data_IF_774558830313
#
_entry.id   IF_774558830313
#
_cell.length_a   1.000
_cell.length_b   1.000
_cell.length_c   1.000
_cell.angle_alpha   90.00
_cell.angle_beta   90.00
_cell.angle_gamma   90.00
#
_symmetry.space_group_name_H-M   'P 1'
#
loop_
_entity.id
_entity.type
_entity.pdbx_description
1 polymer ?
#
# COMPACT_ATOMS: atom_id res chain seq x y z
N UNK A 1 -7.54 -15.79 10.14
CA UNK A 1 -8.41 -16.71 9.86
C UNK A 1 -8.40 -18.07 10.13
N UNK A 2 -9.39 -18.48 11.58
CA UNK A 2 -8.97 -19.83 12.20
C UNK A 2 -9.21 -20.92 11.38
N UNK A 3 -8.43 -22.21 11.51
CA UNK A 3 -8.68 -23.57 10.77
C UNK A 3 -8.68 -24.83 11.36
N UNK A 4 -9.43 -26.00 11.11
CA UNK A 4 -9.22 -27.30 11.46
C UNK A 4 -9.05 -28.01 10.79
N UNK A 5 -9.02 -29.40 10.44
CA UNK A 5 -8.22 -30.47 9.49
C UNK A 5 -7.95 -30.29 8.11
N UNK A 6 -6.62 -29.35 7.77
CA UNK A 6 -6.66 -28.56 6.73
C UNK A 6 -6.35 -29.36 5.90
N UNK A 7 -6.71 -29.76 4.61
CA UNK A 7 -6.52 -31.51 4.17
C UNK A 7 -5.14 -31.29 2.82
N UNK A 8 -4.55 -30.06 3.08
CA UNK A 8 -2.87 -29.88 2.02
C UNK A 8 -1.71 -30.20 3.00
N UNK A 9 -2.66 -30.13 4.81
CA UNK A 9 -1.78 -30.22 5.77
C UNK A 9 -1.62 -31.88 6.12
N UNK A 10 -0.92 -32.55 7.32
CA UNK A 10 -0.68 -33.53 8.23
C UNK A 10 -2.14 -33.28 9.14
N UNK A 11 -3.33 -34.05 8.60
CA UNK A 11 -4.28 -34.25 9.68
C UNK A 11 -4.12 -35.16 10.71
N UNK A 12 -4.62 -35.12 12.37
CA UNK A 12 -5.01 -33.48 12.72
C UNK A 12 -4.23 -32.67 12.71
N UNK A 13 -4.78 -31.37 12.17
CA UNK A 13 -4.27 -30.50 12.56
C UNK A 13 -5.34 -28.60 12.91
N UNK A 14 -4.72 -27.75 13.12
CA UNK A 14 -5.35 -26.53 13.54
C UNK A 14 -4.37 -25.94 13.35
N UNK A 15 -4.70 -24.89 12.89
CA UNK A 15 -3.97 -22.89 13.13
C UNK A 15 -4.52 -21.83 12.59
N UNK A 16 -3.95 -21.15 12.59
CA UNK A 16 -4.30 -19.39 11.76
C UNK A 16 -4.27 -19.66 10.81
N UNK A 17 -4.82 -19.03 9.72
CA UNK A 17 -4.17 -17.98 8.28
C UNK A 17 -3.92 -17.13 8.31
N UNK A 18 -2.94 -16.41 8.19
CA UNK A 18 -2.84 -14.85 7.78
C UNK A 18 -4.17 -14.43 7.09
N UNK A 19 -5.37 -13.75 7.26
CA UNK A 19 -6.14 -13.10 6.72
C UNK A 19 -5.21 -12.16 5.35
N UNK A 20 -4.35 -11.55 4.82
CA UNK A 20 -4.33 -10.88 4.46
C UNK A 20 -3.41 -11.29 3.12
N UNK A 21 -2.76 -12.71 3.70
CA UNK A 21 -2.53 -13.53 3.19
C UNK A 21 -3.16 -14.49 1.93
N UNK A 22 -4.37 -14.82 2.58
CA UNK A 22 -5.06 -15.58 1.81
C UNK A 22 -6.35 -15.09 0.71
N UNK A 23 -6.32 -13.36 1.02
CA UNK A 23 -7.34 -12.60 0.71
C UNK A 23 -8.84 -13.41 0.68
N UNK A 24 -9.31 -13.72 1.72
CA UNK A 24 -10.60 -14.38 2.13
C UNK A 24 -11.06 -13.03 3.24
N UNK A 25 -12.23 -12.38 2.00
CA UNK A 25 -13.30 -11.44 2.69
C UNK A 25 -14.07 -11.71 2.24
N UNK A 26 -15.64 -10.45 2.97
CA UNK A 26 -16.76 -11.31 2.68
C UNK A 26 -16.92 -9.86 1.32
N UNK A 27 -18.47 -9.92 0.70
CA UNK A 27 -18.46 -8.60 -0.29
C UNK A 27 -18.49 -7.53 0.45
N UNK A 28 -18.79 -7.51 1.91
CA UNK A 28 -19.17 -5.97 2.51
C UNK A 28 -18.75 -6.46 3.92
N UNK A 29 -17.56 -5.26 4.18
CA UNK A 29 -17.44 -5.37 5.98
C UNK A 29 -18.71 -4.94 6.91
N UNK A 30 -18.34 -4.56 8.21
CA UNK A 30 -19.08 -4.25 8.61
C UNK A 30 -19.95 -3.08 9.00
N UNK A 31 -19.05 -2.13 8.30
CA UNK A 31 -19.53 -0.85 8.40
C UNK A 31 -20.28 -0.56 6.73
N UNK A 32 -20.68 -1.45 6.15
CA UNK A 32 -21.17 -1.01 4.49
C UNK A 32 -19.90 -1.24 3.51
N UNK A 33 -18.63 -1.50 3.90
CA UNK A 33 -17.96 -0.77 1.98
C UNK A 33 -17.96 -2.13 1.24
N UNK A 34 -17.17 -2.46 0.25
CA UNK A 34 -16.58 -3.43 0.17
C UNK A 34 -15.50 -3.84 0.26
N UNK A 35 -15.03 -4.93 0.59
CA UNK A 35 -13.98 -5.58 1.28
C UNK A 35 -12.50 -5.17 0.46
N UNK A 36 -12.51 -5.51 -0.55
CA UNK A 36 -11.16 -4.80 -1.43
C UNK A 36 -11.13 -3.30 -1.34
N UNK A 37 -11.98 -2.78 -1.00
CA UNK A 37 -11.61 -1.17 -0.99
C UNK A 37 -11.43 -0.55 0.05
N UNK A 38 -12.31 -1.43 1.30
CA UNK A 38 -11.82 -1.15 2.82
C UNK A 38 -10.29 -1.64 3.13
N UNK A 39 -9.98 -2.73 2.46
CA UNK A 39 -8.93 -3.25 2.82
C UNK A 39 -7.93 -2.02 2.01
N UNK A 40 -7.91 -1.78 0.94
CA UNK A 40 -7.03 -0.75 0.27
C UNK A 40 -7.05 0.22 1.13
N UNK A 41 -8.03 1.28 1.41
CA UNK A 41 -8.32 2.28 2.51
C UNK A 41 -7.51 2.15 3.81
N UNK A 42 -7.74 0.66 4.60
CA UNK A 42 -6.89 0.25 5.77
C UNK A 42 -5.44 0.63 5.17
N UNK A 43 -4.63 -0.56 4.32
CA UNK A 43 -3.77 0.16 4.04
C UNK A 43 -3.26 0.92 3.73
N UNK A 44 -3.64 2.36 2.98
CA UNK A 44 -3.52 3.28 2.51
C UNK A 44 -3.77 4.67 3.55
N UNK A 45 -4.58 3.85 5.02
CA UNK A 45 -4.73 5.22 5.59
C UNK A 45 -3.70 5.30 6.56
N UNK A 46 -2.66 4.80 6.66
CA UNK A 46 -1.07 4.45 7.40
C UNK A 46 0.16 5.32 6.49
N UNK A 47 -0.47 5.22 5.69
CA UNK A 47 0.66 5.80 4.46
C UNK A 47 0.17 7.52 4.11
N UNK A 48 -1.29 7.43 3.79
CA UNK A 48 -2.01 8.94 3.95
C UNK A 48 -1.50 9.80 5.14
N UNK A 49 -1.74 9.15 6.48
CA UNK A 49 -1.26 10.23 7.85
C UNK A 49 0.27 10.14 8.04
N UNK A 50 0.72 9.74 7.62
CA UNK A 50 2.30 9.64 7.51
C UNK A 50 2.65 10.79 6.39
N UNK A 51 2.43 10.61 5.58
CA UNK A 51 2.23 11.91 4.12
C UNK A 51 1.97 13.14 4.57
N UNK A 52 0.56 12.71 5.27
CA UNK A 52 -0.34 14.57 5.88
C UNK A 52 0.62 15.22 6.95
N UNK A 53 1.41 14.18 7.96
CA UNK A 53 2.16 14.80 8.83
C UNK A 53 3.34 15.18 8.01
N UNK A 54 3.76 14.65 7.45
CA UNK A 54 5.21 15.07 6.44
C UNK A 54 4.75 16.51 6.12
N UNK A 55 3.97 16.49 5.34
CA UNK A 55 3.02 17.85 4.58
C UNK A 55 3.10 18.89 5.23
N UNK A 56 2.49 18.73 6.40
CA UNK A 56 1.95 19.50 7.59
C UNK A 56 3.16 20.25 8.13
N UNK A 57 3.86 19.51 8.32
CA UNK A 57 5.43 19.70 9.20
C UNK A 57 6.50 20.84 8.29
N UNK A 58 5.98 20.50 6.45
CA UNK A 58 6.36 21.36 5.87
C UNK A 58 5.74 22.81 5.77
N UNK A 59 4.36 22.58 5.89
CA UNK A 59 3.84 23.83 5.69
C UNK A 59 3.92 24.76 6.96
N UNK A 60 3.88 23.99 7.93
CA UNK A 60 4.13 24.82 9.23
C UNK A 60 5.41 25.55 9.68
N UNK A 61 6.57 25.33 8.67
CA UNK A 61 7.70 26.10 8.23
C UNK A 61 7.74 27.22 7.20
N UNK A 62 6.63 27.09 6.20
CA UNK A 62 6.25 28.53 5.43
C UNK A 62 5.53 29.17 6.39
N UNK A 63 4.67 28.53 7.34
CA UNK A 63 3.96 29.50 8.18
C UNK A 63 4.96 30.22 9.08
N UNK A 64 5.58 29.64 9.90
CA UNK A 64 6.72 30.05 10.39
C UNK A 64 7.44 31.21 9.80
N UNK A 65 7.98 31.38 8.60
CA UNK A 65 8.92 31.94 7.97
C UNK A 65 7.73 33.42 7.82
N UNK A 66 6.44 33.36 7.21
CA UNK A 66 5.24 33.81 6.80
C UNK A 66 5.77 35.40 8.35
N UNK A 67 5.50 34.61 9.21
CA UNK A 67 4.57 35.08 10.78
C UNK A 67 5.93 36.01 11.12
N UNK A 68 6.91 35.69 10.68
CA UNK A 68 8.77 36.37 11.12
C UNK A 68 9.20 37.16 9.92
N UNK A 69 7.77 37.38 8.82
CA UNK A 69 8.27 38.48 8.03
C UNK A 69 9.51 37.66 6.61
N UNK A 70 10.05 36.13 6.76
CA UNK A 70 11.23 36.26 6.30
C UNK A 70 10.40 35.22 5.16
N UNK A 71 9.30 35.17 4.89
CA UNK A 71 9.16 34.37 2.90
C UNK A 71 8.98 35.10 2.18
N UNK A 72 9.03 35.35 1.13
CA UNK A 72 9.68 34.22 0.63
C UNK A 72 11.59 34.29 0.74
N UNK A 73 12.31 33.03 0.72
CA UNK A 73 13.38 33.13 0.77
C UNK A 73 14.23 34.22 -0.84
N UNK A 74 14.87 34.27 -1.09
CA UNK A 74 15.43 35.13 -2.35
C UNK A 74 15.73 33.88 -3.45
N UNK A 75 15.94 33.65 -4.68
CA UNK A 75 16.89 32.62 -5.48
C UNK A 75 18.03 32.42 -5.12
N UNK A 76 18.48 31.10 -4.72
CA UNK A 76 19.48 30.64 -4.79
C UNK A 76 20.04 31.04 -3.17
N UNK A 77 19.21 31.41 -2.10
CA UNK A 77 19.00 31.40 -0.99
C UNK A 77 18.45 30.76 0.11
N UNK A 78 18.92 30.27 1.31
CA UNK A 78 18.06 29.61 2.23
C UNK A 78 17.87 30.69 3.35
N UNK A 79 16.62 30.51 4.23
CA UNK A 79 16.02 30.72 5.34
C UNK A 79 16.30 29.32 6.34
N UNK A 80 17.20 29.84 7.37
CA UNK A 80 17.45 29.07 8.73
C UNK A 80 16.05 29.50 9.76
N UNK A 81 15.08 28.45 10.05
CA UNK A 81 14.19 28.68 10.59
C UNK A 81 14.46 27.64 12.26
N UNK A 82 15.43 27.24 12.58
CA UNK A 82 15.46 25.96 13.31
C UNK A 82 15.05 27.12 14.58
N UNK A 83 15.60 27.94 15.17
CA UNK A 83 15.52 28.84 16.22
C UNK A 83 13.75 28.90 16.53
N UNK A 84 13.31 29.65 15.20
CA UNK A 84 12.23 30.25 15.14
C UNK A 84 10.48 28.92 15.00
N UNK A 85 11.37 27.99 14.69
CA UNK A 85 10.46 26.93 15.03
C UNK A 85 10.20 26.23 16.53
N UNK A 86 10.77 26.44 17.30
CA UNK A 86 11.28 26.01 18.22
C UNK A 86 10.12 26.42 19.35
N UNK A 87 9.64 28.19 19.26
CA UNK A 87 8.65 28.38 19.93
C UNK A 87 7.24 28.41 19.89
N UNK A 88 6.94 27.80 18.04
CA UNK A 88 5.56 27.31 17.65
C UNK A 88 5.36 26.08 17.60
N UNK A 89 6.74 25.25 17.86
CA UNK A 89 6.78 23.98 17.77
C UNK A 89 5.12 22.52 18.34
N UNK A 90 5.08 21.84 18.27
CA UNK A 90 4.31 20.91 18.87
C UNK A 90 4.43 20.32 20.15
N UNK A 91 4.55 20.79 20.94
CA UNK A 91 5.24 19.59 22.69
C UNK A 91 5.80 18.24 22.09
N UNK A 92 6.92 18.38 22.64
CA UNK A 92 7.74 17.46 22.65
C UNK A 92 8.88 17.25 21.41
N UNK A 93 8.88 18.27 20.79
CA UNK A 93 9.43 18.55 19.55
C UNK A 93 11.02 19.29 19.70
N UNK A 94 11.70 18.96 19.19
CA UNK A 94 13.17 19.59 19.19
C UNK A 94 13.64 19.51 17.67
N UNK A 95 13.74 21.14 17.06
CA UNK A 95 14.27 21.01 16.15
C UNK A 95 15.56 20.83 16.45
N UNK A 96 16.61 19.98 15.02
CA UNK A 96 17.76 20.24 15.08
C UNK A 96 18.04 21.03 13.32
N UNK A 97 17.59 20.52 12.75
CA UNK A 97 17.33 21.85 11.09
C UNK A 97 16.19 21.77 11.14
N UNK A 98 15.77 23.05 10.74
CA UNK A 98 14.84 23.83 9.71
C UNK A 98 14.76 24.35 8.77
N UNK A 99 15.23 24.00 7.76
CA UNK A 99 15.44 25.33 6.28
C UNK A 99 14.57 25.33 5.41
N UNK A 100 14.48 26.30 4.66
CA UNK A 100 13.55 26.64 3.23
C UNK A 100 14.38 27.25 2.29
N UNK A 101 15.19 26.89 1.13
CA UNK A 101 15.97 26.91 0.28
C UNK A 101 14.62 27.47 -0.92
N UNK A 102 14.54 28.13 -1.68
CA UNK A 102 14.89 28.45 -3.14
C UNK A 102 15.91 28.37 -4.12
N UNK A 103 15.91 27.19 -5.15
CA UNK A 103 17.21 27.26 -5.64
C UNK A 103 17.17 28.38 -6.60
N UNK A 104 18.85 28.17 -7.27
CA UNK A 104 19.75 29.00 -8.06
C UNK A 104 18.67 29.31 -9.44
N UNK A 105 17.52 28.55 -9.65
CA UNK A 105 17.05 28.76 -10.92
C UNK A 105 15.80 29.61 -10.87
N UNK A 106 15.44 29.76 -9.40
CA UNK A 106 14.09 30.15 -8.68
C UNK A 106 12.65 29.16 -9.08
N UNK A 107 12.91 27.97 -9.26
CA UNK A 107 11.95 27.05 -10.03
C UNK A 107 11.37 26.16 -8.86
N UNK A 108 12.72 25.83 -8.34
CA UNK A 108 12.39 24.38 -6.90
C UNK A 108 12.27 25.03 -5.57
N UNK A 109 11.84 25.07 -4.87
CA UNK A 109 11.47 24.81 -3.56
C UNK A 109 11.77 23.82 -3.03
N UNK A 110 12.74 23.42 -1.56
CA UNK A 110 13.40 22.60 -1.01
C UNK A 110 13.16 22.80 0.33
N UNK A 111 12.78 22.30 1.01
CA UNK A 111 12.54 22.04 2.83
C UNK A 111 12.99 21.00 3.21
N UNK A 112 13.90 21.36 4.03
CA UNK A 112 14.45 20.34 4.82
C UNK A 112 14.24 20.48 6.67
N UNK A 113 13.43 19.52 7.20
CA UNK A 113 13.37 19.06 9.16
C UNK A 113 14.20 17.77 9.04
N UNK A 114 14.54 18.54 10.51
CA UNK A 114 15.47 16.99 11.05
C UNK A 114 14.97 17.52 12.55
N UNK A 115 14.06 16.70 13.10
CA UNK A 115 13.56 17.10 14.56
C UNK A 115 13.35 15.71 14.97
N UNK A 116 13.51 15.49 16.55
CA UNK A 116 13.17 14.43 17.95
C UNK A 116 11.71 14.96 18.25
N UNK A 117 11.25 13.78 17.99
CA UNK A 117 9.85 13.90 18.88
C UNK A 117 10.17 13.02 19.92
N UNK A 118 9.83 13.23 20.98
CA UNK A 118 9.66 12.30 22.18
C UNK A 118 8.44 12.23 22.58
N UNK A 119 8.08 10.64 22.39
CA UNK A 119 6.84 10.85 23.00
C UNK A 119 6.42 10.27 24.59
N UNK A 120 5.19 11.24 25.39
CA UNK A 120 5.23 11.91 26.34
C UNK A 120 5.07 10.05 26.99
N UNK A 121 4.33 9.44 26.53
CA UNK A 121 4.03 8.30 27.16
C UNK A 121 5.17 7.24 27.24
N UNK A 122 6.17 7.27 26.49
CA UNK A 122 7.22 5.91 26.99
C UNK A 122 8.60 6.74 26.93
N UNK A 123 8.26 8.34 27.10
CA UNK A 123 9.83 8.80 27.44
C UNK A 123 10.04 8.75 26.06
N UNK A 124 10.28 7.82 25.17
CA UNK A 124 11.35 7.46 23.88
C UNK A 124 11.45 8.75 22.75
N UNK A 125 12.47 8.74 22.66
CA UNK A 125 13.03 9.74 21.44
C UNK A 125 12.45 8.51 20.24
N UNK A 126 12.40 9.75 18.98
CA UNK A 126 11.99 9.40 17.45
C UNK A 126 12.93 10.31 16.58
N UNK A 127 13.81 10.23 16.34
CA UNK A 127 14.76 10.83 15.13
C UNK A 127 13.56 11.12 13.77
N UNK A 128 13.26 11.98 13.34
CA UNK A 128 12.35 12.35 12.59
C UNK A 128 13.37 13.26 11.47
N UNK A 129 13.58 13.11 10.00
CA UNK A 129 13.94 13.59 9.01
C UNK A 129 12.66 13.72 8.07
N UNK A 130 12.41 14.85 7.41
CA UNK A 130 11.65 15.34 6.51
C UNK A 130 11.99 16.37 5.57
N UNK A 131 12.26 15.82 4.21
CA UNK A 131 12.85 16.72 2.86
C UNK A 131 11.87 16.59 1.65
N UNK A 132 11.23 17.97 1.83
CA UNK A 132 10.23 17.83 0.35
C UNK A 132 11.16 18.68 -0.81
N UNK A 133 11.39 18.26 -1.85
CA UNK A 133 11.13 19.12 -2.69
C UNK A 133 10.34 19.53 -3.66
N UNK A 134 10.12 20.83 -4.07
CA UNK A 134 8.93 21.30 -4.91
C UNK A 134 9.05 22.41 -6.00
N UNK A 135 8.41 21.85 -7.23
CA UNK A 135 8.39 22.71 -8.45
C UNK A 135 7.50 23.13 -8.66
N UNK A 136 6.87 24.24 -8.28
CA UNK A 136 5.23 24.78 -8.84
C UNK A 136 5.54 25.38 -9.63
N UNK A 137 4.12 25.51 -11.14
CA UNK A 137 3.97 26.05 -11.81
C UNK A 137 2.14 26.55 -11.81
N UNK A 138 2.55 27.22 -13.41
CA UNK A 138 1.02 28.08 -13.52
C UNK A 138 0.12 27.07 -13.72
N UNK A 139 0.39 25.88 -14.39
CA UNK A 139 -0.77 24.86 -14.53
C UNK A 139 -0.74 23.85 -13.62
N UNK A 140 0.42 23.45 -12.75
CA UNK A 140 0.43 22.07 -12.62
C UNK A 140 1.71 22.28 -11.40
N UNK A 141 1.76 21.31 -10.74
CA UNK A 141 3.26 21.09 -9.79
C UNK A 141 3.78 19.56 -9.77
N UNK A 142 5.22 19.78 -9.10
CA UNK A 142 5.43 18.10 -9.25
C UNK A 142 6.07 18.67 -7.94
N UNK A 143 6.15 17.27 -6.96
CA UNK A 143 7.15 17.26 -6.06
C UNK A 143 7.43 16.00 -5.62
N UNK A 144 8.84 16.00 -5.17
CA UNK A 144 9.28 14.96 -4.06
C UNK A 144 9.20 15.05 -2.71
N UNK A 145 8.43 14.19 -2.13
CA UNK A 145 8.34 13.98 -0.22
C UNK A 145 9.53 12.46 0.30
N UNK A 146 10.43 12.87 1.43
CA UNK A 146 11.28 11.73 1.34
C UNK A 146 11.05 12.02 3.12
N UNK A 147 10.42 11.07 3.62
CA UNK A 147 10.93 10.98 5.41
C UNK A 147 11.34 9.53 5.69
N UNK A 148 12.01 9.76 6.79
CA UNK A 148 12.39 8.79 7.71
C UNK A 148 12.45 9.26 8.84
N UNK A 149 12.00 8.03 9.69
CA UNK A 149 11.42 8.19 11.50
C UNK A 149 11.87 7.04 11.89
N UNK A 150 12.83 7.24 13.22
CA UNK A 150 12.99 5.93 13.89
C UNK A 150 12.42 5.67 14.90
N UNK A 151 11.93 4.12 15.06
CA UNK A 151 10.96 3.66 15.81
C UNK A 151 11.11 2.10 16.54
N UNK A 152 9.89 1.45 16.97
CA UNK A 152 10.48 0.40 17.24
C UNK A 152 9.39 -0.76 16.94
N UNK A 153 10.19 -1.96 16.93
CA UNK A 153 8.88 -2.93 16.28
C UNK A 153 9.20 -4.30 16.26
N UNK A 154 8.07 -5.30 17.43
CA UNK A 154 9.17 -6.12 17.67
C UNK A 154 8.06 -7.61 17.15
N UNK A 155 8.49 -8.48 16.48
CA UNK A 155 7.79 -9.61 15.62
C UNK A 155 8.21 -9.55 14.30
N UNK A 156 9.00 -8.97 13.79
CA UNK A 156 9.28 -9.00 12.28
C UNK A 156 10.76 -10.09 11.80
N UNK A 157 11.08 -9.67 10.66
CA UNK A 157 12.49 -10.63 10.24
C UNK A 157 13.73 -9.66 10.82
N UNK A 158 13.84 -8.31 11.44
CA UNK A 158 14.77 -7.95 12.00
C UNK A 158 15.32 -8.60 12.85
N UNK A 159 16.72 -8.31 13.48
CA UNK A 159 17.55 -8.57 14.32
C UNK A 159 17.34 -8.11 15.77
N UNK A 160 16.71 -7.38 15.76
CA UNK A 160 16.47 -5.87 17.01
C UNK A 160 15.14 -5.33 17.04
N UNK A 161 14.77 -5.04 17.97
CA UNK A 161 13.14 -4.29 17.77
C UNK A 161 13.31 -2.90 17.36
N UNK A 162 14.79 -2.10 17.21
CA UNK A 162 14.79 -0.89 16.52
C UNK A 162 14.52 -1.08 14.73
N UNK A 163 13.91 -0.16 14.62
CA UNK A 163 13.42 -0.09 12.81
C UNK A 163 13.46 1.17 12.84
N UNK A 164 13.85 1.41 11.36
CA UNK A 164 13.43 3.06 10.93
C UNK A 164 12.36 3.06 9.49
N UNK A 165 11.23 3.41 9.92
CA UNK A 165 10.16 3.37 8.78
C UNK A 165 11.15 4.71 7.84
N UNK A 166 10.81 4.26 6.47
CA UNK A 166 11.18 4.83 5.26
C UNK A 166 9.95 5.41 4.55
N UNK A 167 9.75 6.34 4.38
CA UNK A 167 8.80 7.18 2.90
C UNK A 167 9.15 8.06 2.30
N UNK A 168 8.40 7.59 1.00
CA UNK A 168 8.43 8.39 0.05
C UNK A 168 7.54 8.22 -1.09
N UNK A 169 6.71 10.05 -1.07
CA UNK A 169 6.23 10.43 -2.58
C UNK A 169 6.65 11.01 -3.45
N UNK A 170 6.38 10.46 -4.63
CA UNK A 170 6.45 11.40 -6.01
C UNK A 170 5.33 11.84 -6.24
N UNK A 171 4.99 12.68 -6.75
CA UNK A 171 3.15 13.93 -7.40
C UNK A 171 3.88 14.56 -8.77
N UNK A 172 2.94 14.37 -9.55
CA UNK A 172 2.54 15.44 -10.52
C UNK A 172 1.37 15.88 -10.62
N UNK A 173 0.67 17.10 -10.87
CA UNK A 173 -0.19 17.71 -11.32
C UNK A 173 -0.61 18.55 -12.72
N UNK A 174 -0.94 18.27 -13.36
CA UNK A 174 -1.40 19.30 -14.69
C UNK A 174 -2.82 19.58 -14.90
N UNK A 175 -3.35 20.74 -14.14
CA UNK A 175 -4.70 20.65 -14.53
C UNK A 175 -5.70 20.40 -13.01
N UNK A 176 -6.66 19.26 -13.43
CA UNK A 176 -7.15 18.27 -12.62
C UNK A 176 -6.36 17.30 -12.73
N UNK A 177 -5.47 16.39 -13.56
CA UNK A 177 -4.90 15.58 -13.43
C UNK A 177 -3.83 15.00 -12.34
N UNK A 178 -3.80 14.22 -11.77
CA UNK A 178 -2.84 13.60 -10.61
C UNK A 178 -2.30 12.66 -10.76
N UNK A 179 -1.01 12.65 -10.84
CA UNK A 179 -0.16 11.29 -10.90
C UNK A 179 0.78 11.24 -9.81
N UNK A 180 0.89 9.86 -9.05
CA UNK A 180 1.32 9.94 -7.40
C UNK A 180 1.81 8.17 -7.32
N UNK A 181 2.86 8.92 -6.64
CA UNK A 181 3.99 6.84 -6.18
C UNK A 181 3.96 7.80 -5.13
N UNK A 182 3.39 6.52 -3.97
CA UNK A 182 4.20 6.54 -2.95
C UNK A 182 4.98 4.88 -2.00
N UNK A 183 6.17 4.89 -1.52
CA UNK A 183 6.56 3.85 -1.22
C UNK A 183 6.94 3.95 0.18
N UNK A 184 6.31 2.54 1.11
CA UNK A 184 6.84 3.05 1.88
C UNK A 184 7.64 1.29 2.49
N UNK A 185 8.86 1.69 3.51
CA UNK A 185 9.33 0.28 3.78
C UNK A 185 9.69 0.52 5.32
N UNK A 186 9.50 -1.14 5.87
CA UNK A 186 9.75 -1.05 7.01
C UNK A 186 11.78 -1.45 7.34
N UNK A 187 12.24 -0.58 7.86
CA UNK A 187 14.04 -0.89 7.82
C UNK A 187 14.57 -1.27 8.88
N UNK A 188 15.77 -2.29 9.17
CA UNK A 188 15.85 -2.87 10.27
C UNK A 188 17.38 -2.11 10.77
N UNK A 189 16.72 -1.93 12.11
CA UNK A 189 17.61 -0.68 13.14
C UNK A 189 17.16 0.39 12.62
N UNK A 190 18.00 1.32 14.03
CA UNK A 190 17.52 3.38 14.00
C UNK A 190 18.33 3.87 12.79
N UNK A 191 18.26 4.81 12.09
CA UNK A 191 18.79 5.86 11.29
C UNK A 191 19.33 4.87 10.23
N UNK A 192 17.98 4.29 9.38
CA UNK A 192 18.45 3.20 8.22
C UNK A 192 18.29 4.38 6.95
N UNK A 193 18.61 4.14 6.14
CA UNK A 193 18.35 5.44 5.10
C UNK A 193 18.15 4.35 3.83
N UNK A 194 17.25 4.02 3.55
CA UNK A 194 16.30 2.96 2.31
C UNK A 194 16.59 3.73 1.44
N UNK A 195 16.66 4.98 1.41
CA UNK A 195 16.08 5.90 0.36
C UNK A 195 17.42 5.58 -0.93
N UNK A 196 17.06 5.46 -2.68
CA UNK A 196 17.96 5.59 -3.64
C UNK A 196 18.12 6.75 -3.90
N UNK A 197 19.17 6.59 -5.35
CA UNK A 197 19.56 8.04 -5.78
C UNK A 197 18.42 8.41 -6.26
N UNK A 198 17.43 8.16 -7.01
CA UNK A 198 16.40 8.79 -7.41
C UNK A 198 15.45 10.02 -6.28
N UNK A 199 15.73 9.72 -5.19
CA UNK A 199 15.36 10.09 -3.69
C UNK A 199 13.81 9.21 -3.35
N UNK A 200 13.49 8.14 -3.71
CA UNK A 200 11.99 7.19 -3.90
C UNK A 200 12.74 6.08 -3.14
N UNK A 201 12.35 5.63 -1.98
CA UNK A 201 11.96 4.30 -1.40
C UNK A 201 12.87 3.31 -1.86
N UNK A 202 13.98 2.44 -2.17
CA UNK A 202 14.54 1.51 -2.77
C UNK A 202 13.89 -0.17 -2.25
N UNK A 203 13.12 -0.62 -3.57
CA UNK A 203 12.96 -1.97 -3.00
C UNK A 203 14.08 -2.78 -3.11
N UNK A 204 15.10 -2.96 -3.51
CA UNK A 204 15.81 -3.53 -3.83
C UNK A 204 17.36 -3.79 -2.51
N UNK A 205 17.31 -2.62 -1.28
CA UNK A 205 17.59 -2.52 -0.24
C UNK A 205 17.02 -3.42 0.49
N UNK A 206 16.86 -4.80 0.40
CA UNK A 206 16.32 -5.70 1.18
C UNK A 206 17.41 -6.15 2.42
N UNK A 207 17.20 -6.57 3.58
CA UNK A 207 17.59 -7.77 4.85
C UNK A 207 17.83 -8.87 4.27
N UNK A 208 18.14 -9.88 4.73
CA UNK A 208 19.64 -9.82 5.41
C UNK A 208 20.96 -9.25 4.62
N UNK A 209 20.89 -8.64 3.23
CA UNK A 209 21.81 -8.98 1.92
C UNK A 209 22.35 -7.62 2.48
N UNK A 210 21.20 -6.52 3.11
CA UNK A 210 21.84 -5.19 3.79
C UNK A 210 21.46 -5.09 5.21
N UNK A 211 22.51 -5.19 5.95
CA UNK A 211 22.68 -5.39 7.37
C UNK A 211 21.56 -4.11 8.14
N UNK A 212 20.88 -3.37 7.13
CA UNK A 212 19.52 -2.59 7.55
C UNK A 212 19.02 -2.55 6.47
N UNK A 213 19.10 -3.17 5.98
CA UNK A 213 18.16 -3.22 4.31
C UNK A 213 16.29 -3.35 5.20
N UNK A 214 15.36 -3.48 4.57
CA UNK A 214 13.79 -3.95 4.92
C UNK A 214 13.88 -4.96 5.28
N UNK A 215 13.26 -5.66 6.48
CA UNK A 215 13.34 -7.01 6.83
C UNK A 215 11.86 -7.04 7.11
N UNK A 216 10.96 -5.85 6.89
CA UNK A 216 9.59 -6.24 7.37
C UNK A 216 8.41 -6.13 6.20
N UNK A 217 7.48 -5.25 6.45
CA UNK A 217 6.52 -4.54 5.16
C UNK A 217 7.45 -3.59 4.04
N UNK A 218 6.77 -3.92 3.60
CA UNK A 218 7.31 -2.80 2.14
C UNK A 218 5.85 -3.01 1.06
N UNK A 219 5.82 -1.65 0.79
CA UNK A 219 4.96 -0.86 0.20
C UNK A 219 4.55 -0.08 -1.11
N UNK A 220 3.82 0.02 -2.00
CA UNK A 220 4.53 0.59 -3.18
C UNK A 220 2.45 0.78 -3.80
N UNK A 221 2.42 2.09 -3.40
CA UNK A 221 1.40 2.91 -3.61
C UNK A 221 1.30 3.42 -5.12
N UNK A 222 0.58 3.36 -6.21
CA UNK A 222 0.32 4.41 -7.78
C UNK A 222 -0.83 4.53 -7.84
N UNK A 223 -0.81 5.96 -8.30
CA UNK A 223 -2.60 6.62 -8.55
C UNK A 223 -1.99 7.37 -10.09
N UNK A 224 -2.59 7.28 -11.13
CA UNK A 224 -3.17 8.24 -11.89
C UNK A 224 -5.05 8.54 -11.91
N UNK A 225 -5.17 9.50 -11.65
CA UNK A 225 -6.47 10.13 -11.49
C UNK A 225 -7.03 12.04 -11.57
N UNK A 226 -8.30 12.01 -11.75
CA UNK A 226 -8.51 13.29 -11.75
C UNK A 226 -9.07 13.98 -10.54
N UNK A 227 -8.65 14.70 -9.81
CA UNK A 227 -8.70 15.27 -8.71
C UNK A 227 -9.77 15.87 -8.44
N UNK A 228 -11.00 16.00 -9.20
CA UNK A 228 -12.51 16.38 -9.18
C UNK A 228 -13.18 15.26 -9.58
N UNK A 229 -13.17 14.56 -9.70
CA UNK A 229 -14.23 13.89 -9.77
C UNK A 229 -13.20 12.00 -9.46
N UNK A 230 -12.35 12.07 -9.01
CA UNK A 230 -11.57 10.33 -8.63
C UNK A 230 -11.65 9.65 -9.65
N UNK A 231 -12.07 9.64 -10.35
CA UNK A 231 -11.85 8.73 -11.85
C UNK A 231 -10.77 8.60 -12.11
N UNK A 232 -10.36 7.40 -12.18
CA UNK A 232 -8.84 6.92 -12.42
C UNK A 232 -8.63 5.40 -12.44
N UNK A 233 -7.38 5.37 -12.13
CA UNK A 233 -6.27 3.87 -11.79
C UNK A 233 -5.65 3.93 -10.48
N UNK A 234 -5.52 2.79 -9.74
CA UNK A 234 -5.00 2.72 -8.21
C UNK A 234 -4.34 1.43 -8.52
N UNK A 235 -3.59 1.34 -7.89
CA UNK A 235 -2.83 0.14 -7.92
C UNK A 235 -1.68 0.32 -6.58
N UNK A 236 -2.17 -0.56 -5.50
CA UNK A 236 -1.51 -1.05 -3.91
C UNK A 236 -1.04 -1.83 -3.86
N UNK A 237 0.84 -2.17 -3.67
CA UNK A 237 0.68 -3.58 -3.67
C UNK A 237 1.91 -3.50 -2.42
N UNK A 238 1.64 -4.85 -1.97
CA UNK A 238 2.48 -5.23 -0.43
C UNK A 238 3.48 -6.11 -0.85
N UNK A 239 4.40 -6.04 0.01
CA UNK A 239 5.29 -7.73 0.47
C UNK A 239 5.61 -7.53 1.77
N UNK A 240 5.15 -8.63 2.88
CA UNK A 240 5.59 -8.66 3.92
C UNK A 240 6.60 -8.68 4.49
N UNK A 241 7.51 -9.32 3.83
CA UNK A 241 8.89 -9.44 3.89
C UNK A 241 9.72 -9.81 2.91
N UNK A 242 11.37 -9.70 3.15
CA UNK A 242 12.04 -9.94 1.99
C UNK A 242 12.19 -10.98 1.33
N UNK A 243 11.59 -11.93 1.86
CA UNK A 243 11.92 -13.52 1.49
C UNK A 243 10.50 -13.76 0.67
N UNK A 244 9.32 -13.05 0.59
CA UNK A 244 8.07 -13.37 -0.03
C UNK A 244 8.41 -13.46 -1.59
N UNK A 245 8.25 -14.68 -2.47
CA UNK A 245 8.45 -14.34 -3.83
C UNK A 245 7.44 -13.36 -4.75
N UNK A 246 6.64 -12.77 -3.57
CA UNK A 246 5.57 -12.32 -4.59
C UNK A 246 4.70 -11.45 -3.49
N UNK A 247 4.04 -10.01 -4.33
CA UNK A 247 3.37 -8.86 -3.86
C UNK A 247 1.92 -9.68 -3.72
N UNK A 248 1.23 -8.72 -2.77
CA UNK A 248 -0.22 -9.17 -2.62
C UNK A 248 -0.60 -7.55 -3.17
N UNK A 249 -1.45 -7.78 -4.93
CA UNK A 249 -1.93 -6.57 -4.99
C UNK A 249 -3.03 -6.16 -5.47
N UNK A 250 -3.58 -4.49 -5.50
CA UNK A 250 -4.92 -4.70 -5.00
C UNK A 250 -4.97 -3.56 -6.38
N UNK A 251 -5.37 -3.65 -7.34
CA UNK A 251 -6.06 -2.82 -8.47
C UNK A 251 -7.76 -1.87 -8.45
N UNK A 252 -7.61 -0.95 -9.09
CA UNK A 252 -8.88 -0.22 -8.65
C UNK A 252 -9.16 0.56 -9.74
N UNK A 253 -10.14 0.36 -10.79
CA UNK A 253 -10.66 1.31 -11.75
C UNK A 253 -11.63 2.11 -11.47
N UNK A 254 -11.80 3.18 -11.41
CA UNK A 254 -12.85 4.12 -11.44
C UNK A 254 -13.01 5.07 -12.29
N UNK A 255 -14.47 4.81 -12.95
CA UNK A 255 -15.18 5.48 -14.04
C UNK A 255 -15.79 6.61 -13.42
N UNK A 256 -15.65 7.54 -14.37
CA UNK A 256 -16.28 8.96 -14.51
C UNK A 256 -17.90 8.84 -14.37
N UNK A 257 -18.35 8.15 -13.95
CA UNK A 257 -19.66 8.06 -14.19
C UNK A 257 -20.78 8.42 -12.85
N UNK A 258 -21.99 8.82 -13.02
CA UNK A 258 -23.22 8.90 -11.54
C UNK A 258 -23.73 7.94 -11.75
N UNK A 259 -23.62 7.12 -10.26
CA UNK A 259 -22.51 7.63 -9.64
C UNK A 259 -21.51 6.78 -10.23
N UNK A 260 -20.24 7.17 -9.37
CA UNK A 260 -18.97 6.52 -9.73
C UNK A 260 -19.30 5.20 -9.50
N UNK A 261 -18.41 4.30 -10.59
CA UNK A 261 -18.78 3.15 -10.84
C UNK A 261 -17.61 2.67 -11.16
N UNK A 262 -16.76 1.33 -10.52
CA UNK A 262 -15.37 0.56 -10.84
C UNK A 262 -15.33 -0.84 -10.87
N UNK A 263 -14.31 -1.08 -10.71
CA UNK A 263 -14.00 -2.81 -10.68
C UNK A 263 -12.66 -2.72 -9.36
N UNK A 264 -12.26 -3.32 -8.56
CA UNK A 264 -11.71 -3.80 -7.68
C UNK A 264 -11.01 -4.98 -7.48
N UNK A 265 -10.01 -5.44 -7.84
CA UNK A 265 -9.46 -6.85 -7.79
C UNK A 265 -8.21 -6.89 -7.26
N UNK A 266 -8.20 -7.79 -6.72
CA UNK A 266 -7.01 -8.53 -5.60
C UNK A 266 -6.52 -9.80 -6.38
N UNK A 267 -4.85 -10.36 -6.31
CA UNK A 267 -4.22 -11.36 -6.53
C UNK A 267 -2.81 -11.02 -6.07
N UNK A 268 -2.14 -11.80 -6.66
CA UNK A 268 -0.57 -11.91 -6.54
C UNK A 268 0.54 -11.60 -8.02
N UNK A 269 1.17 -10.59 -7.48
CA UNK A 269 2.34 -10.23 -8.89
C UNK A 269 4.09 -10.89 -8.15
N UNK A 270 4.54 -10.36 -9.27
CA UNK A 270 6.18 -10.08 -8.96
C UNK A 270 6.01 -9.57 -8.04
N UNK A 271 7.50 -9.63 -7.20
CA UNK A 271 8.06 -9.23 -6.13
C UNK A 271 7.89 -8.14 -6.13
N UNK A 272 8.16 -6.70 -5.35
CA UNK A 272 7.97 -5.19 -5.11
C UNK A 272 8.98 -4.51 -6.06
N UNK A 273 10.43 -5.46 -5.94
CA UNK A 273 11.72 -5.37 -6.77
C UNK A 273 11.81 -5.21 -8.37
N UNK A 274 10.88 -6.00 -8.76
CA UNK A 274 10.80 -5.67 -10.90
C UNK A 274 8.90 -5.65 -10.46
N UNK A 275 8.27 -5.61 -9.69
CA UNK A 275 6.77 -5.25 -10.86
C UNK A 275 6.70 -4.04 -11.29
N UNK A 276 5.48 -4.40 -12.11
CA UNK A 276 4.91 -3.64 -13.15
C UNK A 276 3.40 -3.33 -12.58
N UNK A 277 3.30 -3.60 -11.53
CA UNK A 277 1.57 -3.03 -11.20
C UNK A 277 0.70 -4.26 -11.33
N UNK A 278 1.05 -5.20 -12.33
CA UNK A 278 0.09 -6.25 -11.94
C UNK A 278 -0.19 -7.36 -11.55
N UNK A 279 -1.16 -8.00 -11.62
CA UNK A 279 -2.01 -9.25 -11.12
C UNK A 279 -1.49 -10.09 -11.84
N UNK A 280 -0.58 -11.23 -11.31
CA UNK A 280 -0.47 -12.46 -12.20
C UNK A 280 -1.32 -13.24 -12.16
N UNK A 281 -1.65 -13.78 -11.09
CA UNK A 281 -2.79 -14.75 -10.87
C UNK A 281 -3.32 -15.05 -9.04
N UNK A 282 -3.75 -15.80 -8.94
CA UNK A 282 -3.89 -16.13 -7.43
C UNK A 282 -3.06 -17.32 -6.76
N UNK A 283 -2.59 -17.37 -5.48
CA UNK A 283 -2.50 -18.87 -4.65
C UNK A 283 -3.68 -18.57 -3.26
N UNK A 284 -4.42 -19.79 -3.98
CA UNK A 284 -5.08 -20.51 -2.97
C UNK A 284 -4.89 -20.46 -1.41
N UNK A 285 -3.47 -21.41 -1.16
CA UNK A 285 -2.91 -21.22 -0.47
C UNK A 285 -1.74 -20.80 -0.13
N UNK A 286 -1.39 -19.50 0.37
CA UNK A 286 -0.13 -18.88 0.39
C UNK A 286 0.72 -19.54 1.50
N UNK A 287 0.22 -19.15 2.97
CA UNK A 287 0.90 -19.46 4.02
C UNK A 287 -0.05 -20.93 4.96
N UNK A 288 -0.64 -21.69 4.19
CA UNK A 288 -1.40 -22.25 5.02
C UNK A 288 -0.69 -23.84 4.82
N UNK A 289 -1.19 -24.62 6.00
CA UNK A 289 -0.56 -26.25 5.56
C UNK A 289 -0.28 -26.70 4.09
N UNK A 290 0.78 -27.89 4.13
CA UNK A 290 1.65 -28.13 2.54
C UNK A 290 1.19 -26.93 1.47
N UNK A 291 0.99 -25.73 1.43
CA UNK A 291 1.17 -24.76 0.26
C UNK A 291 2.31 -25.03 -0.74
N UNK A 292 2.15 -24.94 -2.00
CA UNK A 292 3.40 -25.54 -2.79
C UNK A 292 3.70 -23.84 -3.83
N UNK A 293 3.31 -22.69 -3.39
CA UNK A 293 3.59 -21.61 -4.41
C UNK A 293 3.11 -22.17 -5.60
N UNK A 294 2.31 -22.70 -5.98
CA UNK A 294 1.60 -22.96 -7.35
C UNK A 294 0.60 -21.73 -7.79
N UNK A 295 0.74 -20.61 -8.49
CA UNK A 295 -0.10 -19.55 -8.91
C UNK A 295 -1.10 -20.41 -9.94
N UNK A 296 -1.98 -19.73 -9.86
CA UNK A 296 -3.10 -20.31 -10.58
C UNK A 296 -3.75 -19.32 -11.06
N UNK A 297 -4.49 -19.36 -12.56
CA UNK A 297 -4.69 -18.11 -13.58
C UNK A 297 -6.28 -17.86 -13.07
N UNK A 298 -5.64 -17.10 -12.22
CA UNK A 298 -7.21 -16.33 -11.24
C UNK A 298 -6.85 -15.14 -10.65
N UNK A 299 -7.88 -14.32 -10.48
CA UNK A 299 -7.76 -13.25 -9.32
C UNK A 299 -9.51 -12.99 -8.91
N UNK A 300 -9.47 -12.58 -7.49
CA UNK A 300 -10.47 -12.00 -7.27
C UNK A 300 -11.33 -10.16 -8.09
N UNK A 301 -12.67 -10.30 -8.40
CA UNK A 301 -13.07 -9.30 -8.69
C UNK A 301 -13.97 -8.83 -7.71
N UNK A 302 -14.47 -7.39 -7.46
CA UNK A 302 -15.76 -6.79 -7.02
C UNK A 302 -16.14 -5.65 -7.99
N UNK A 303 -16.88 -5.44 -8.46
CA UNK A 303 -17.91 -4.52 -9.00
C UNK A 303 -18.40 -3.59 -7.48
N UNK A 304 -17.92 -1.95 -7.62
CA UNK A 304 -17.58 -1.06 -7.02
C UNK A 304 -18.21 0.44 -7.48
N UNK A 305 -19.05 0.90 -6.35
CA UNK A 305 -20.17 2.00 -6.74
C UNK A 305 -19.46 3.20 -5.67
N UNK A 306 -19.63 4.32 -5.95
CA UNK A 306 -18.93 5.15 -4.84
C UNK A 306 -20.56 5.75 -4.44
N UNK A 307 -20.89 5.72 -3.06
CA UNK A 307 -22.08 6.17 -2.76
C UNK A 307 -21.77 7.18 -1.71
N UNK A 308 -22.34 8.54 -2.46
CA UNK A 308 -21.94 9.88 -2.06
C UNK A 308 -22.81 10.77 -1.01
N UNK A 309 -23.64 9.56 -0.27
CA UNK A 309 -23.74 10.22 0.95
C UNK A 309 -22.96 9.42 2.29
N UNK A 310 -22.49 8.13 1.43
CA UNK A 310 -21.35 7.51 2.95
C UNK A 310 -20.55 8.26 2.60
N UNK A 311 -19.35 8.49 1.60
CA UNK A 311 -18.34 8.78 1.30
C UNK A 311 -17.29 6.94 0.82
N UNK A 312 -18.46 5.85 0.68
CA UNK A 312 -17.88 4.72 1.03
C UNK A 312 -18.13 4.09 -0.67
N UNK A 313 -17.05 3.35 -0.92
CA UNK A 313 -17.22 2.50 -1.60
C UNK A 313 -17.66 1.23 -1.36
N UNK A 314 -19.04 0.85 -2.31
CA UNK A 314 -19.97 -0.20 -1.77
C UNK A 314 -20.17 -1.19 -2.85
N UNK A 315 -20.43 -2.23 -2.65
CA UNK A 315 -20.39 -3.31 -3.84
C UNK A 315 -21.73 -2.80 -4.74
N UNK A 316 -21.29 -2.86 -6.01
CA UNK A 316 -22.62 -2.41 -6.42
C UNK A 316 -23.63 -3.28 -7.15
N UNK A 317 -23.37 -4.83 -6.73
CA UNK A 317 -24.57 -5.70 -6.25
C UNK A 317 -23.44 -7.11 -6.23
N UNK A 318 -24.05 -7.70 -4.60
CA UNK A 318 -23.11 -8.73 -4.18
C UNK A 318 -23.12 -10.06 -5.41
N UNK A 319 -23.71 -10.25 -6.20
CA UNK A 319 -23.91 -11.48 -6.95
C UNK A 319 -23.00 -10.84 -8.30
N UNK A 320 -22.61 -9.63 -8.65
CA UNK A 320 -20.89 -9.62 -8.96
C UNK A 320 -19.57 -9.58 -8.89
N UNK A 321 -19.86 -9.86 -7.63
CA UNK A 321 -18.31 -10.48 -6.68
C UNK A 321 -17.69 -12.01 -7.44
N UNK A 322 -16.74 -11.91 -8.11
CA UNK A 322 -15.88 -12.88 -8.12
C UNK A 322 -15.00 -13.35 -6.85
N UNK A 323 -15.41 -13.79 -6.16
CA UNK A 323 -14.17 -13.98 -4.66
C UNK A 323 -14.80 -15.62 -3.86
N UNK A 324 -14.94 -16.36 -4.63
CA UNK A 324 -15.64 -17.33 -3.31
C UNK A 324 -14.35 -18.69 -3.87
N UNK A 325 -13.40 -18.86 -2.87
CA UNK A 325 -12.61 -20.00 -3.06
C UNK A 325 -12.42 -20.90 -2.17
N UNK A 326 -11.94 -22.24 -1.95
CA UNK A 326 -11.73 -22.62 -0.42
C UNK A 326 -10.07 -22.23 -0.33
N UNK A 327 -9.47 -22.03 0.72
CA UNK A 327 -8.18 -21.80 1.00
C UNK A 327 -7.16 -23.13 0.99
N UNK A 328 -7.69 -23.78 0.26
CA UNK A 328 -6.53 -25.37 -0.53
C UNK A 328 -6.00 -24.94 -1.32
N UNK A 329 -5.12 -26.10 -1.80
CA UNK A 329 -3.94 -25.32 -2.49
C UNK A 329 -5.06 -25.78 -4.51
N UNK A 330 -6.02 -26.37 -4.07
CA UNK A 330 -7.24 -26.28 -5.10
C UNK A 330 -7.83 -25.49 -5.43
N UNK A 331 -8.02 -24.66 -4.58
CA UNK A 331 -8.93 -23.26 -4.43
C UNK A 331 -10.28 -23.87 -4.13
N UNK A 332 -10.76 -25.21 -4.11
CA UNK A 332 -11.78 -25.46 -3.89
C UNK A 332 -11.75 -27.20 -2.84
N UNK A 333 -13.01 -27.21 -2.27
CA UNK A 333 -12.85 -28.29 -1.10
C UNK A 333 -14.55 -28.78 -1.18
N UNK A 334 -14.55 -30.35 -1.56
CA UNK A 334 -15.38 -31.01 -2.59
C UNK A 334 -16.30 -31.91 -0.94
N UNK A 335 -16.13 -31.29 0.21
CA UNK A 335 -16.72 -31.97 1.59
C UNK A 335 -16.02 -33.30 2.15
N UNK A 336 -15.39 -33.41 1.30
CA UNK A 336 -14.60 -35.32 1.76
C UNK A 336 -13.65 -34.93 2.58
N UNK A 337 -14.33 -35.29 4.23
CA UNK A 337 -13.23 -35.17 5.24
C UNK A 337 -14.18 -34.00 6.61
N UNK A 338 -13.13 -33.52 7.25
CA UNK A 338 -13.65 -32.75 8.52
C UNK A 338 -13.00 -31.06 8.75
N UNK A 339 -12.58 -30.56 7.04
CA UNK A 339 -11.88 -29.48 6.64
C UNK A 339 -13.10 -28.63 7.24
N UNK A 340 -12.66 -27.40 8.61
CA UNK A 340 -13.22 -26.46 8.32
C UNK A 340 -12.86 -25.06 8.61
N UNK A 341 -12.77 -23.83 7.93
CA UNK A 341 -12.02 -22.51 7.90
C UNK A 341 -13.08 -21.50 8.36
N UNK A 342 -12.37 -20.66 8.97
CA UNK A 342 -13.54 -18.86 9.73
C UNK A 342 -14.11 -18.54 8.27
N UNK A 343 -15.16 -18.48 7.44
CA UNK A 343 -14.92 -17.91 6.12
C UNK A 343 -15.98 -16.94 6.68
N UNK A 344 -16.50 -16.60 7.79
CA UNK A 344 -16.99 -15.27 7.81
C UNK A 344 -16.13 -14.34 8.69
N UNK A 345 -14.80 -15.17 9.43
CA UNK A 345 -14.43 -14.15 10.22
C UNK A 345 -15.23 -13.65 11.03
N UNK A 346 -15.70 -14.63 11.89
CA UNK A 346 -16.14 -14.15 13.49
C UNK A 346 -15.49 -15.16 14.50
N UNK A 347 -14.61 -15.74 14.03
CA UNK A 347 -13.46 -16.54 15.12
C UNK A 347 -14.22 -17.62 15.41
N UNK A 348 -15.24 -18.32 15.02
CA UNK A 348 -15.88 -19.09 15.49
C UNK A 348 -16.18 -20.71 14.23
N UNK A 349 -15.37 -21.56 14.83
CA UNK A 349 -15.61 -22.79 13.56
C UNK A 349 -16.61 -23.95 13.77
N UNK A 350 -17.33 -23.83 14.64
CA UNK A 350 -18.39 -25.20 15.18
C UNK A 350 -19.57 -24.28 14.64
N UNK A 351 -19.69 -23.13 13.66
CA UNK A 351 -21.62 -22.27 13.15
C UNK A 351 -20.84 -23.23 11.67
N UNK A 352 -19.51 -23.38 11.01
CA UNK A 352 -18.99 -23.69 10.14
C UNK A 352 -19.41 -25.04 9.56
N UNK A 353 -20.55 -25.50 8.29
CA UNK A 353 -20.75 -26.46 7.93
C UNK A 353 -20.41 -26.92 6.62
N UNK A 354 -21.11 -27.61 6.18
CA UNK A 354 -20.75 -28.32 4.61
C UNK A 354 -21.36 -27.05 3.51
N UNK A 355 -22.23 -26.03 4.09
CA UNK A 355 -23.23 -25.12 3.29
C UNK A 355 -22.55 -23.76 3.04
N UNK A 356 -21.37 -23.77 4.09
CA UNK A 356 -20.20 -22.47 4.07
C UNK A 356 -18.44 -22.96 3.37
N UNK A 357 -18.02 -24.12 3.75
CA UNK A 357 -16.96 -24.55 4.17
C UNK A 357 -17.14 -25.31 2.03
N UNK A 358 -17.77 -26.02 1.61
CA UNK A 358 -17.66 -26.81 0.89
C UNK A 358 -17.64 -25.67 -0.81
N UNK A 359 -16.89 -25.73 -1.35
CA UNK A 359 -16.16 -24.59 -2.43
C UNK A 359 -16.35 -25.78 -3.78
N UNK A 360 -17.11 -25.57 -4.64
CA UNK A 360 -17.16 -26.56 -5.76
C UNK A 360 -17.43 -25.89 -7.35
N UNK A 361 -17.12 -26.66 -8.68
CA UNK A 361 -17.46 -26.22 -10.15
C UNK A 361 -17.57 -27.66 -10.37
N UNK A 362 -18.88 -27.81 -11.10
CA UNK A 362 -19.94 -26.51 -10.28
C UNK A 362 -20.68 -27.25 -8.95
N UNK A 363 -20.77 -26.61 -8.39
CA UNK A 363 -21.81 -26.96 -7.00
C UNK A 363 -22.72 -27.69 -7.13
N UNK A 364 -22.74 -28.71 -6.30
CA UNK A 364 -23.82 -29.62 -6.55
C UNK A 364 -24.13 -29.49 -4.95
N UNK A 365 -23.57 -29.25 -3.95
CA UNK A 365 -24.19 -28.88 -2.50
C UNK A 365 -22.59 -27.89 -1.78
N UNK A 366 -23.25 -26.88 -0.96
CA UNK A 366 -22.23 -25.79 -0.71
C UNK A 366 -22.02 -24.54 -1.54
N UNK A 367 -20.70 -23.85 -1.65
CA UNK A 367 -20.68 -22.67 -2.95
C UNK A 367 -20.15 -22.98 -3.86
N UNK A 368 -20.47 -22.23 -4.83
CA UNK A 368 -19.99 -22.04 -6.31
C UNK A 368 -18.81 -21.44 -5.95
N UNK A 369 -17.47 -22.30 -6.99
CA UNK A 369 -15.92 -21.58 -6.94
C UNK A 369 -16.06 -20.77 -7.86
N UNK A 370 -15.56 -19.44 -6.96
CA UNK A 370 -16.07 -18.16 -8.19
C UNK A 370 -14.49 -17.18 -8.11
N UNK A 371 -13.42 -17.46 -9.03
CA UNK A 371 -12.59 -16.53 -8.89
C UNK A 371 -12.69 -16.29 -10.35
N UNK A 372 -12.34 -14.81 -10.86
CA UNK A 372 -12.41 -14.49 -11.96
C UNK A 372 -10.89 -15.24 -13.07
N UNK A 373 -11.24 -15.77 -14.10
CA UNK A 373 -10.39 -16.67 -14.76
C UNK A 373 -9.66 -15.73 -15.63
N UNK A 374 -8.50 -15.85 -16.08
CA UNK A 374 -7.85 -15.51 -17.08
C UNK A 374 -8.29 -15.65 -18.58
N UNK A 375 -7.77 -14.49 -19.38
CA UNK A 375 -8.73 -14.83 -20.80
C UNK A 375 -7.39 -14.46 -21.62
N UNK A 376 -6.77 -15.25 -22.52
CA UNK A 376 -6.17 -14.60 -23.75
C UNK A 376 -7.08 -13.77 -24.73
N UNK A 377 -6.55 -11.97 -24.51
CA UNK A 377 -7.62 -10.86 -24.74
C UNK A 377 -6.48 -10.73 -26.35
N UNK A 378 -5.10 -11.18 -26.17
CA UNK A 378 -3.96 -10.13 -27.43
C UNK A 378 -3.89 -11.16 -28.35
N UNK A 379 -4.33 -12.56 -28.40
CA UNK A 379 -4.41 -13.86 -29.37
C UNK A 379 -3.04 -14.06 -29.33
N UNK A 380 -1.87 -14.11 -28.42
CA UNK A 380 -1.12 -14.18 -28.33
C UNK A 380 -0.64 -16.18 -27.75
N UNK A 381 -2.19 -16.64 -27.44
CA UNK A 381 -2.25 -17.95 -27.02
C UNK A 381 -1.93 -17.96 -25.83
N UNK A 382 -1.83 -17.54 -24.97
CA UNK A 382 -1.59 -17.27 -23.29
C UNK A 382 -2.16 -16.41 -22.64
N UNK A 383 -3.49 -17.04 -21.92
CA UNK A 383 -3.96 -16.12 -21.20
C UNK A 383 -3.65 -15.58 -20.02
N UNK A 384 -3.28 -14.37 -19.63
CA UNK A 384 -2.83 -13.88 -18.42
C UNK A 384 -3.85 -12.70 -17.75
N UNK A 385 -3.93 -12.94 -16.33
CA UNK A 385 -4.64 -11.34 -15.69
C UNK A 385 -3.91 -9.90 -15.75
N UNK A 386 -3.22 -9.79 -16.08
CA UNK A 386 -2.89 -8.79 -16.87
C UNK A 386 -3.70 -8.16 -18.14
N UNK A 387 -3.74 -8.88 -18.98
CA UNK A 387 -4.55 -8.82 -20.51
C UNK A 387 -5.92 -8.97 -20.20
N UNK A 388 -6.45 -10.01 -19.15
CA UNK A 388 -8.17 -9.78 -18.88
C UNK A 388 -8.25 -8.30 -18.06
N UNK A 389 -7.57 -8.25 -16.79
CA UNK A 389 -7.98 -6.73 -16.56
C UNK A 389 -7.05 -5.53 -17.67
N UNK A 390 -6.56 -5.44 -18.07
CA UNK A 390 -6.52 -4.50 -19.12
C UNK A 390 -8.12 -4.61 -20.48
N UNK A 391 -8.03 -5.56 -20.41
CA UNK A 391 -9.15 -5.48 -21.62
C UNK A 391 -10.61 -5.21 -20.32
N UNK A 392 -10.53 -5.39 -19.53
CA UNK A 392 -12.12 -4.35 -18.41
C UNK A 392 -11.80 -2.60 -18.49
N UNK A 393 -10.61 -2.48 -19.28
CA UNK A 393 -10.71 -0.80 -18.63
C UNK A 393 -9.42 0.19 -17.45
N UNK A 394 -9.03 -1.21 -17.06
CA UNK A 394 -7.90 -1.05 -16.04
C UNK A 394 -6.75 -1.68 -16.21
N UNK A 395 -5.87 -0.68 -16.35
CA UNK A 395 -4.64 -0.56 -16.57
C UNK A 395 -3.30 -0.46 -15.25
N UNK A 396 -2.09 -0.45 -15.22
CA UNK A 396 -0.91 -0.31 -14.57
C UNK A 396 -1.11 1.09 -14.50
N UNK A 397 -1.41 1.89 -13.21
CA UNK A 397 -0.64 3.32 -13.31
C UNK A 397 0.47 3.82 -13.08
N UNK A 398 0.94 4.30 -14.09
CA UNK A 398 2.07 4.89 -14.36
C UNK A 398 2.98 5.59 -13.60
N UNK A 399 4.17 5.53 -12.41
CA UNK A 399 4.50 6.56 -11.82
C UNK A 399 5.58 7.86 -12.70
N UNK A 400 4.88 8.88 -12.05
CA UNK A 400 5.24 9.88 -12.10
C UNK A 400 7.21 10.17 -12.06
N UNK A 401 7.55 11.14 -12.97
CA UNK A 401 8.85 11.23 -13.46
C UNK A 401 8.91 12.58 -11.99
N UNK A 402 10.39 12.66 -11.84
CA UNK A 402 10.85 13.68 -11.35
C UNK A 402 11.79 14.10 -11.57
N UNK A 403 12.21 15.79 -12.12
CA UNK A 403 13.80 15.36 -12.53
C UNK A 403 14.35 16.68 -11.09
N UNK A 404 13.66 17.30 -10.36
CA UNK A 404 14.51 17.68 -8.94
C UNK A 404 15.94 16.65 -8.32
N UNK A 405 17.39 17.45 -8.25
CA UNK A 405 18.07 16.51 -7.50
C UNK A 405 17.61 16.14 -6.24
N UNK A 406 17.61 15.06 -5.92
CA UNK A 406 17.98 15.04 -4.48
C UNK A 406 19.27 14.60 -3.88
N UNK A 407 18.82 15.74 -2.59
CA UNK A 407 20.49 15.96 -1.78
C UNK A 407 20.24 14.88 -0.44
N UNK A 408 19.31 14.20 0.01
CA UNK A 408 19.59 13.64 1.06
C UNK A 408 20.25 12.26 0.62
N UNK A 409 20.28 11.73 2.36
CA UNK A 409 21.37 10.51 2.22
C UNK A 409 20.69 9.70 1.79
N UNK A 410 21.37 8.98 0.60
CA UNK A 410 21.10 8.07 -0.13
C UNK A 410 21.75 6.59 0.77
N UNK A 411 21.22 5.42 0.41
CA UNK A 411 22.12 3.95 0.50
C UNK A 411 23.07 4.08 -0.06
N UNK A 412 24.44 3.79 0.28
CA UNK A 412 25.52 3.70 -0.41
C UNK A 412 25.56 2.47 -1.83
#
# INVERSE_FOLDING_TARGET
MDYEDHPDGTIPNTGQLPSGDMGIWKETESTGEACAAAELNSQMEGVSFQTMAAMTSVASMVCTANVNGSWPPATGTSIDLTTLATPISAPNVVFNTATITLDSTGSVWVYDLDFVYTDPSTATPHDITVQLSHAAASTGGSGRLTYVADDSFTGGNCPSADVTLNGSLVYGTTGTDVDLQSRLGYYCGHGSAGVGSNGLVDPSYKYPTYARGWGNNFSIFTANFDSTTLAGQYSYRWQAGPNDSNSRVFNIGVNATTPLTGEAWFGFGEPVTVSDECIDGFFCSWAGPGFTHTMSNYAQRQNVTLNTTTGLVEPTNSAASDITYAPTNACTYDGTGTFKYDRDLDRTLTNETAATNVVTDPATTGLLFDLYAAQDVNGDGTATMCETIANRGISAPTAPTYSGSYTGPAHP
#
